data_IF_120178960751
#
_entry.id   IF_120178960751
#
_cell.length_a   1.000
_cell.length_b   1.000
_cell.length_c   1.000
_cell.angle_alpha   90.00
_cell.angle_beta   90.00
_cell.angle_gamma   90.00
#
_symmetry.space_group_name_H-M   'P 1'
#
loop_
_entity.id
_entity.type
_entity.pdbx_description
1 polymer ?
#
# COMPACT_ATOMS: atom_id res chain seq x y z
N UNK A 1 -14.76 -3.01 -22.73
CA UNK A 1 -14.01 -3.34 -21.63
C UNK A 1 -14.63 -3.93 -20.90
N UNK A 2 -14.59 -5.02 -20.49
CA UNK A 2 -15.43 -5.49 -18.94
C UNK A 2 -14.38 -5.24 -17.99
N UNK A 3 -15.19 -5.09 -16.97
CA UNK A 3 -14.99 -4.49 -15.32
C UNK A 3 -13.44 -5.50 -15.13
N UNK A 4 -13.52 -6.39 -15.41
CA UNK A 4 -12.30 -7.47 -15.04
C UNK A 4 -11.25 -7.22 -15.63
N UNK A 5 -11.82 -6.59 -16.90
CA UNK A 5 -10.28 -6.77 -17.73
C UNK A 5 -9.56 -5.42 -17.40
N UNK A 6 -10.33 -4.33 -17.00
CA UNK A 6 -9.59 -2.99 -16.29
C UNK A 6 -8.96 -2.99 -15.33
N UNK A 7 -9.38 -4.83 -13.97
CA UNK A 7 -8.49 -5.20 -13.09
C UNK A 7 -7.26 -5.69 -13.57
N UNK A 8 -7.65 -6.84 -14.38
CA UNK A 8 -6.52 -6.96 -14.90
C UNK A 8 -5.17 -6.52 -15.55
N UNK A 9 -5.82 -5.20 -16.19
CA UNK A 9 -4.91 -4.14 -16.43
C UNK A 9 -3.97 -3.62 -16.13
N UNK A 10 -4.85 -3.42 -14.63
CA UNK A 10 -4.02 -2.88 -13.53
C UNK A 10 -3.00 -3.86 -12.47
N UNK A 11 -3.83 -5.21 -12.86
CA UNK A 11 -2.71 -6.03 -11.91
C UNK A 11 -1.45 -6.40 -13.08
N UNK A 12 -1.24 -6.01 -14.05
CA UNK A 12 -0.18 -6.28 -15.49
C UNK A 12 0.78 -4.87 -14.77
N UNK A 13 -0.15 -4.39 -14.61
CA UNK A 13 0.93 -2.55 -14.49
C UNK A 13 1.36 -2.80 -13.43
N UNK A 14 0.90 -3.36 -12.10
CA UNK A 14 1.72 -3.76 -11.36
C UNK A 14 2.92 -4.50 -10.90
N UNK A 15 2.48 -5.77 -11.43
CA UNK A 15 3.59 -6.80 -11.83
C UNK A 15 5.08 -6.18 -12.52
N UNK A 16 4.53 -5.33 -13.57
CA UNK A 16 5.75 -4.94 -14.47
C UNK A 16 6.28 -3.31 -13.79
N UNK A 17 6.04 -2.92 -12.91
CA UNK A 17 6.67 -2.03 -11.95
C UNK A 17 6.81 -2.41 -10.43
N UNK A 18 8.42 -3.30 -10.45
CA UNK A 18 9.24 -3.65 -9.61
C UNK A 18 10.10 -2.58 -9.29
N UNK A 19 10.06 -2.32 -7.74
CA UNK A 19 11.43 -1.32 -7.44
C UNK A 19 12.55 -1.55 -7.85
N UNK A 20 13.15 -0.34 -8.15
CA UNK A 20 14.48 -0.17 -8.23
C UNK A 20 15.58 -0.85 -7.52
N UNK A 21 17.06 -1.41 -8.26
CA UNK A 21 17.56 -2.14 -7.51
C UNK A 21 17.94 -0.15 -6.41
N UNK A 22 18.99 -0.20 -5.21
CA UNK A 22 19.62 1.05 -4.80
C UNK A 22 20.67 1.20 -5.63
N UNK A 23 20.56 2.55 -6.19
CA UNK A 23 21.73 3.43 -7.26
C UNK A 23 23.14 2.97 -6.25
N UNK A 24 24.09 2.72 -6.78
CA UNK A 24 25.24 3.36 -6.40
C UNK A 24 25.46 4.41 -6.18
N UNK A 25 25.91 4.95 -4.81
CA UNK A 25 26.31 6.29 -4.23
C UNK A 25 27.39 5.41 -3.20
N UNK A 26 28.34 7.48 -3.30
CA UNK A 26 29.06 7.32 -2.05
C UNK A 26 28.64 7.29 -0.80
N UNK A 27 28.91 6.53 0.12
CA UNK A 27 28.40 6.79 1.62
C UNK A 27 28.62 8.16 2.25
N UNK A 28 27.61 9.32 3.03
CA UNK A 28 27.90 10.82 2.50
C UNK A 28 27.89 10.70 4.75
N UNK A 29 27.71 9.80 4.99
CA UNK A 29 27.90 9.88 6.42
C UNK A 29 27.97 8.02 7.26
N UNK A 30 28.41 7.98 8.75
CA UNK A 30 28.45 6.97 9.01
C UNK A 30 26.89 5.95 9.39
N UNK A 31 25.74 6.75 9.06
CA UNK A 31 24.39 6.16 9.66
C UNK A 31 23.36 6.10 8.50
N UNK A 32 24.30 6.45 6.91
CA UNK A 32 23.71 5.85 5.97
C UNK A 32 24.03 4.41 5.37
N UNK A 33 23.40 3.93 4.26
CA UNK A 33 23.68 2.46 4.18
C UNK A 33 24.94 2.65 3.24
N UNK A 34 25.64 1.47 3.10
CA UNK A 34 27.19 1.30 1.98
C UNK A 34 26.43 0.39 1.51
N UNK A 35 26.38 0.59 0.02
CA UNK A 35 25.91 0.30 -1.38
C UNK A 35 26.90 -0.29 -2.31
N UNK A 36 26.94 -1.76 -2.61
CA UNK A 36 28.07 -1.95 -3.64
C UNK A 36 27.89 -3.07 -4.13
N UNK A 37 28.33 -3.17 -5.55
CA UNK A 37 27.90 -4.99 -6.20
C UNK A 37 29.20 -5.63 -6.24
N UNK A 38 29.47 -7.48 -6.31
CA UNK A 38 30.08 -8.12 -6.68
C UNK A 38 29.35 -8.91 -7.88
N UNK A 39 30.29 -9.33 -8.75
CA UNK A 39 30.18 -10.20 -9.25
C UNK A 39 29.63 -11.87 -9.10
N UNK A 40 28.57 -11.97 -9.93
CA UNK A 40 27.95 -13.60 -9.76
C UNK A 40 29.04 -14.76 -9.65
N UNK A 41 30.32 -14.89 -10.61
CA UNK A 41 30.87 -15.74 -10.33
C UNK A 41 31.90 -16.00 -9.55
N UNK A 42 32.45 -14.57 -8.72
CA UNK A 42 32.60 -14.74 -7.49
C UNK A 42 32.55 -13.97 -6.30
N UNK A 43 31.41 -14.38 -5.75
CA UNK A 43 30.83 -13.06 -5.31
C UNK A 43 31.78 -12.93 -3.43
N UNK A 44 32.28 -12.03 -3.38
CA UNK A 44 32.66 -11.61 -2.05
C UNK A 44 31.30 -11.57 -1.25
N UNK A 45 30.95 -11.43 -0.13
CA UNK A 45 29.73 -11.57 0.77
C UNK A 45 30.38 -10.45 1.61
N UNK A 46 28.86 -9.43 2.04
CA UNK A 46 29.10 -8.33 2.77
C UNK A 46 29.92 -8.71 4.26
N UNK A 47 29.32 -9.83 4.65
CA UNK A 47 30.01 -10.58 5.66
C UNK A 47 31.23 -11.43 6.43
N UNK A 48 31.93 -11.17 4.76
CA UNK A 48 33.19 -11.80 5.17
C UNK A 48 34.40 -11.19 5.23
N UNK A 49 35.86 -11.39 5.93
CA UNK A 49 36.53 -10.90 6.60
C UNK A 49 37.27 -9.82 5.32
N UNK A 50 37.08 -10.15 3.95
CA UNK A 50 38.03 -9.65 2.92
C UNK A 50 36.99 -8.99 2.39
N UNK A 51 35.59 -8.57 2.81
CA UNK A 51 34.84 -7.49 1.96
C UNK A 51 35.12 -5.80 2.13
N UNK A 52 34.94 -5.50 1.16
CA UNK A 52 35.00 -3.78 0.82
C UNK A 52 33.76 -3.37 2.01
N UNK A 53 33.29 -4.15 2.94
CA UNK A 53 31.94 -3.68 4.00
C UNK A 53 32.99 -4.08 5.19
N UNK A 54 34.02 -4.61 5.22
CA UNK A 54 34.51 -5.21 6.45
C UNK A 54 35.61 -3.76 7.20
N UNK A 55 36.19 -3.13 5.79
CA UNK A 55 36.88 -1.43 5.85
C UNK A 55 35.67 -0.79 6.14
N UNK A 56 34.69 -0.29 6.54
CA UNK A 56 33.70 0.45 6.34
C UNK A 56 33.15 0.67 7.90
N UNK A 57 33.28 1.98 8.21
CA UNK A 57 33.07 2.36 9.66
C UNK A 57 31.64 2.35 10.45
N UNK A 58 31.04 1.57 11.54
CA UNK A 58 29.82 1.90 12.13
C UNK A 58 30.16 2.68 13.03
N UNK A 59 28.35 3.86 13.22
CA UNK A 59 28.51 4.19 14.41
C UNK A 59 28.15 3.05 15.60
N UNK A 60 28.51 4.32 16.90
CA UNK A 60 28.69 3.23 18.25
C UNK A 60 26.99 2.73 18.44
N UNK A 61 27.28 1.05 19.10
CA UNK A 61 25.99 0.33 19.31
C UNK A 61 25.06 0.35 18.00
N UNK A 62 25.74 0.22 17.09
CA UNK A 62 25.59 -0.48 15.96
C UNK A 62 25.76 -1.15 14.89
N UNK A 63 25.28 -2.58 14.17
CA UNK A 63 25.25 -3.79 13.42
C UNK A 63 25.31 -3.51 12.24
N UNK A 64 25.61 -4.04 11.12
CA UNK A 64 25.10 -4.14 9.58
C UNK A 64 23.84 -4.58 9.46
N UNK A 65 22.98 -4.81 8.88
CA UNK A 65 21.56 -5.52 8.38
C UNK A 65 22.09 -5.58 6.67
N UNK A 66 22.17 -6.85 5.91
CA UNK A 66 22.54 -6.61 4.61
C UNK A 66 21.18 -6.66 3.55
N UNK A 67 20.82 -5.81 2.90
CA UNK A 67 19.57 -6.81 2.04
C UNK A 67 20.46 -6.83 0.80
N UNK A 68 20.37 -7.75 -0.30
CA UNK A 68 20.41 -8.14 -1.10
C UNK A 68 19.94 -7.87 -2.53
N UNK A 69 19.93 -7.74 -3.39
CA UNK A 69 19.20 -7.51 -4.83
C UNK A 69 20.32 -8.62 -5.91
N UNK A 70 19.73 -9.61 -6.01
CA UNK A 70 20.67 -10.88 -6.76
C UNK A 70 20.01 -10.79 -7.97
N UNK A 71 21.15 -11.32 -9.11
CA UNK A 71 21.06 -11.13 -10.24
C UNK A 71 20.45 -9.49 -10.70
N UNK A 72 21.03 -8.68 -11.13
CA UNK A 72 20.93 -7.40 -11.38
C UNK A 72 20.66 -7.43 -12.70
N UNK A 73 18.90 -7.03 -13.56
CA UNK A 73 19.17 -6.93 -14.82
C UNK A 73 18.20 -5.40 -15.45
N UNK A 74 18.73 -5.14 -16.39
CA UNK A 74 18.10 -3.93 -16.89
C UNK A 74 15.94 -4.38 -17.96
N UNK A 75 15.72 -3.78 -17.02
CA UNK A 75 13.99 -3.99 -17.05
C UNK A 75 13.42 -3.80 -18.73
N UNK A 76 14.20 -2.83 -19.57
CA UNK A 76 14.18 -2.95 -21.06
C UNK A 76 14.32 -3.93 -21.66
N UNK A 77 15.16 -4.83 -21.08
CA UNK A 77 14.78 -6.45 -21.90
C UNK A 77 13.54 -6.95 -21.72
N UNK A 78 12.84 -7.02 -20.72
CA UNK A 78 11.80 -7.62 -20.02
C UNK A 78 10.78 -6.60 -21.10
N UNK A 79 10.56 -5.26 -21.22
CA UNK A 79 10.17 -4.73 -22.26
C UNK A 79 9.66 -4.84 -23.41
N UNK A 80 11.26 -5.47 -24.39
CA UNK A 80 11.21 -5.58 -25.09
C UNK A 80 10.89 -6.92 -25.98
N UNK A 81 10.59 -7.43 -25.21
CA UNK A 81 10.75 -9.38 -24.70
C UNK A 81 9.01 -9.26 -24.87
N UNK A 82 8.13 -8.33 -24.31
CA UNK A 82 6.88 -8.17 -24.01
C UNK A 82 6.70 -7.84 -25.25
N UNK A 83 7.23 -6.86 -25.61
CA UNK A 83 6.62 -6.03 -27.33
C UNK A 83 6.66 -7.05 -28.49
N UNK A 84 7.54 -7.34 -28.10
CA UNK A 84 8.14 -8.82 -29.47
C UNK A 84 6.81 -9.71 -29.13
N UNK A 85 6.05 -10.19 -28.53
CA UNK A 85 5.19 -11.41 -28.14
C UNK A 85 3.40 -10.32 -28.16
N UNK A 86 3.27 -9.24 -27.58
CA UNK A 86 1.89 -8.71 -27.55
C UNK A 86 1.93 -7.87 -28.49
N UNK A 87 2.96 -7.32 -29.39
CA UNK A 87 2.73 -5.84 -29.88
C UNK A 87 2.94 -4.93 -29.24
N UNK A 88 3.01 -3.80 -29.85
CA UNK A 88 2.72 -2.46 -29.23
C UNK A 88 1.79 -1.51 -29.93
N UNK A 89 0.46 -1.34 -30.09
CA UNK A 89 -0.52 -0.99 -30.54
C UNK A 89 -1.13 0.29 -30.34
N UNK A 90 -0.87 1.17 -29.01
CA UNK A 90 -1.19 2.41 -29.21
C UNK A 90 -0.50 2.94 -27.63
N UNK A 91 -0.01 3.98 -27.83
CA UNK A 91 0.38 4.86 -26.70
C UNK A 91 1.71 4.53 -26.14
N UNK A 92 2.61 3.85 -26.51
CA UNK A 92 3.92 3.39 -26.62
C UNK A 92 4.96 4.47 -26.11
N UNK A 93 5.50 4.61 -25.13
CA UNK A 93 6.20 5.07 -24.63
C UNK A 93 7.27 4.42 -24.28
N UNK A 94 8.86 5.10 -24.67
CA UNK A 94 10.15 4.05 -25.10
C UNK A 94 10.20 3.15 -23.31
N UNK A 95 10.52 2.06 -23.46
CA UNK A 95 11.11 1.44 -21.80
C UNK A 95 12.03 2.48 -21.29
N UNK A 96 11.36 3.31 -20.32
CA UNK A 96 12.85 3.38 -19.44
C UNK A 96 13.81 2.69 -18.41
N UNK A 97 15.23 2.62 -18.79
CA UNK A 97 15.97 1.84 -18.07
C UNK A 97 16.22 2.06 -16.14
N UNK A 98 15.42 0.98 -15.86
CA UNK A 98 15.62 0.38 -14.62
C UNK A 98 16.18 -1.19 -14.35
N UNK A 99 17.56 -0.92 -13.29
CA UNK A 99 17.70 -1.65 -12.51
C UNK A 99 17.47 -2.34 -11.62
N UNK A 100 16.83 -3.72 -12.20
CA UNK A 100 15.84 -4.21 -10.98
C UNK A 100 16.41 -5.37 -10.53
N UNK A 101 16.11 -6.75 -9.53
CA UNK A 101 16.97 -7.98 -9.35
C UNK A 101 15.86 -8.79 -9.09
N UNK A 102 16.24 -10.46 -9.77
CA UNK A 102 15.26 -11.59 -10.25
C UNK A 102 14.99 -11.69 -8.49
N UNK A 103 15.56 -11.40 -7.82
CA UNK A 103 15.00 -11.57 -6.21
C UNK A 103 15.60 -10.93 -5.00
N UNK A 104 15.31 -10.32 -4.37
CA UNK A 104 15.97 -9.69 -3.31
C UNK A 104 15.61 -10.47 -1.43
N UNK A 105 17.04 -10.52 -0.88
CA UNK A 105 16.88 -11.49 0.77
C UNK A 105 17.74 -10.17 1.70
N UNK A 106 17.13 -10.79 2.87
CA UNK A 106 17.75 -10.05 4.52
C UNK A 106 18.90 -10.79 4.89
N UNK A 107 19.98 -10.38 5.48
CA UNK A 107 20.96 -11.28 5.90
C UNK A 107 21.45 -10.01 7.68
N UNK A 108 21.61 -11.36 8.32
CA UNK A 108 22.40 -10.36 9.81
C UNK A 108 23.59 -9.61 9.63
N UNK A 109 24.00 -9.58 10.03
CA UNK A 109 25.50 -9.39 10.25
C UNK A 109 26.48 -10.15 10.16
N UNK A 110 26.01 -11.62 10.75
CA UNK A 110 26.68 -12.76 10.28
C UNK A 110 26.47 -13.72 9.31
N UNK A 111 25.61 -13.07 8.28
CA UNK A 111 25.15 -14.03 7.20
C UNK A 111 24.04 -14.41 7.52
N UNK A 112 23.71 -14.66 8.08
CA UNK A 112 22.16 -15.51 8.42
C UNK A 112 21.35 -15.14 7.92
N UNK A 113 20.01 -15.60 6.73
CA UNK A 113 19.52 -15.20 6.20
C UNK A 113 18.53 -14.92 7.34
N UNK A 114 17.55 -13.53 6.97
CA UNK A 114 15.89 -13.00 7.93
C UNK A 114 15.35 -14.00 7.50
N UNK A 115 14.84 -14.29 8.61
CA UNK A 115 13.07 -15.11 8.32
C UNK A 115 12.83 -14.12 7.82
N UNK A 116 11.63 -14.65 6.75
CA UNK A 116 9.95 -14.30 5.81
C UNK A 116 10.83 -12.54 5.24
N UNK A 117 12.00 -13.01 4.62
CA UNK A 117 12.95 -11.63 3.79
C UNK A 117 12.98 -12.21 2.78
N UNK A 118 13.28 -12.75 2.15
CA UNK A 118 13.50 -13.18 0.59
C UNK A 118 12.19 -13.34 -0.05
N UNK A 119 11.93 -12.58 -1.42
CA UNK A 119 11.22 -12.04 -2.03
C UNK A 119 11.56 -11.79 -3.58
N UNK A 120 10.88 -12.69 -4.49
CA UNK A 120 10.45 -12.71 -5.92
C UNK A 120 10.55 -11.41 -6.44
N UNK A 121 11.21 -10.72 -7.16
CA UNK A 121 10.73 -9.60 -8.43
C UNK A 121 9.33 -10.24 -9.35
N UNK A 122 8.25 -9.72 -8.90
CA UNK A 122 7.00 -9.85 -9.61
C UNK A 122 7.15 -9.40 -11.33
N UNK A 123 7.92 -8.74 -11.69
CA UNK A 123 7.99 -8.54 -13.19
C UNK A 123 9.13 -9.87 -13.94
N UNK A 124 10.17 -10.12 -13.20
CA UNK A 124 10.67 -11.63 -13.03
C UNK A 124 9.80 -12.67 -13.37
N UNK A 125 9.13 -12.80 -12.44
CA UNK A 125 8.11 -13.85 -12.60
C UNK A 125 7.22 -14.19 -13.57
N UNK A 126 6.64 -12.51 -13.68
CA UNK A 126 5.19 -13.17 -14.69
C UNK A 126 6.26 -13.10 -16.05
N UNK A 127 7.06 -12.26 -16.32
CA UNK A 127 8.02 -12.56 -17.49
C UNK A 127 8.40 -14.55 -18.02
N UNK A 128 8.47 -14.79 -16.71
CA UNK A 128 9.06 -16.32 -16.91
C UNK A 128 7.74 -17.20 -16.88
N UNK A 129 6.74 -16.46 -16.63
CA UNK A 129 5.18 -17.18 -16.73
C UNK A 129 4.97 -17.40 -18.06
N UNK A 130 5.37 -15.76 -18.92
CA UNK A 130 4.62 -15.52 -20.23
C UNK A 130 5.24 -16.49 -21.33
N UNK A 131 6.73 -16.67 -20.81
CA UNK A 131 8.08 -17.42 -21.57
C UNK A 131 7.65 -18.86 -21.27
N UNK A 132 7.27 -19.71 -20.71
CA UNK A 132 7.14 -20.89 -20.43
C UNK A 132 5.18 -21.21 -20.62
N UNK A 133 4.67 -19.66 -20.86
CA UNK A 133 2.65 -20.43 -22.00
C UNK A 133 2.22 -20.41 -20.60
N UNK A 134 2.87 -20.45 -18.87
CA UNK A 134 1.65 -20.59 -18.10
C UNK A 134 1.64 -19.02 -17.94
N UNK A 135 0.08 -19.52 -17.23
CA UNK A 135 -1.38 -18.40 -16.69
C UNK A 135 -0.55 -17.64 -15.67
N UNK A 136 -0.26 -16.28 -15.81
CA UNK A 136 0.16 -15.49 -14.84
C UNK A 136 -1.13 -14.56 -13.62
N UNK A 137 -2.48 -14.91 -14.15
CA UNK A 137 -2.87 -14.10 -13.76
C UNK A 137 -3.34 -14.57 -12.15
N UNK A 138 -3.03 -15.22 -11.66
CA UNK A 138 -2.73 -15.90 -10.02
C UNK A 138 -1.08 -16.88 -10.03
N UNK A 139 -0.84 -17.11 -9.04
CA UNK A 139 0.22 -18.15 -8.63
C UNK A 139 1.50 -16.97 -7.96
N UNK A 140 1.48 -15.87 -8.41
CA UNK A 140 2.55 -15.41 -7.54
C UNK A 140 2.95 -15.42 -6.25
N UNK A 141 1.75 -14.99 -5.24
CA UNK A 141 1.93 -15.63 -3.84
C UNK A 141 2.86 -16.86 -3.32
N UNK A 142 2.27 -18.18 -4.29
CA UNK A 142 2.19 -19.45 -4.37
C UNK A 142 3.75 -19.77 -4.38
N UNK A 143 3.92 -19.31 -5.73
CA UNK A 143 5.48 -19.27 -6.60
C UNK A 143 6.66 -18.43 -5.37
N UNK A 144 6.38 -17.53 -4.84
CA UNK A 144 6.96 -16.86 -3.92
C UNK A 144 6.94 -17.34 -2.26
N UNK A 145 6.08 -18.24 -2.06
CA UNK A 145 6.09 -18.74 -1.38
C UNK A 145 6.94 -20.43 -0.81
N UNK A 146 6.81 -20.77 -2.44
CA UNK A 146 7.63 -21.83 -2.76
C UNK A 146 9.26 -21.31 -2.72
N UNK A 147 9.62 -20.36 -3.44
CA UNK A 147 11.12 -20.31 -3.30
C UNK A 147 11.82 -19.55 -1.94
N UNK A 148 10.52 -18.89 -0.91
CA UNK A 148 10.75 -18.63 0.52
C UNK A 148 11.26 -19.57 1.24
N UNK A 149 10.26 -20.84 1.14
CA UNK A 149 10.89 -22.20 1.79
C UNK A 149 11.85 -22.93 1.42
N UNK A 150 12.03 -22.43 -0.22
CA UNK A 150 13.07 -23.25 -0.42
C UNK A 150 14.59 -22.11 -0.14
N UNK A 151 14.59 -21.33 -0.01
CA UNK A 151 16.05 -20.26 0.68
C UNK A 151 15.89 -20.82 1.69
N UNK A 152 14.81 -20.42 2.66
CA UNK A 152 14.80 -21.08 4.29
C UNK A 152 15.54 -22.39 4.37
N UNK A 153 15.26 -23.25 3.80
CA UNK A 153 15.68 -24.69 3.82
C UNK A 153 17.11 -25.10 3.35
N UNK A 154 17.93 -23.84 2.54
CA UNK A 154 19.17 -24.32 2.20
C UNK A 154 19.99 -23.63 3.22
N UNK A 155 19.77 -22.76 3.87
CA UNK A 155 20.39 -21.86 4.98
C UNK A 155 20.14 -21.62 6.04
N UNK A 156 20.79 -23.04 6.94
CA UNK A 156 20.14 -22.75 8.17
C UNK A 156 21.36 -22.42 8.82
N UNK A 157 22.22 -21.39 8.44
CA UNK A 157 23.45 -21.15 9.32
C UNK A 157 23.72 -19.26 8.24
N UNK A 158 25.55 -19.38 8.36
CA UNK A 158 26.17 -18.44 7.83
C UNK A 158 26.07 -18.74 6.12
N UNK A 159 25.43 -17.78 5.68
CA UNK A 159 25.20 -18.40 3.68
C UNK A 159 26.86 -18.32 3.03
N UNK A 160 26.80 -19.04 2.14
CA UNK A 160 28.46 -19.39 1.55
C UNK A 160 28.05 -18.27 0.11
N UNK A 161 29.03 -18.46 -0.38
CA UNK A 161 28.82 -17.73 -1.83
C UNK A 161 28.59 -17.99 -2.77
N UNK A 162 28.91 -19.93 -2.89
CA UNK A 162 28.55 -21.34 -2.96
C UNK A 162 27.22 -20.99 -2.97
N UNK A 163 26.80 -21.46 -1.84
CA UNK A 163 25.11 -21.60 -1.72
C UNK A 163 24.33 -20.49 -2.27
N UNK A 164 24.85 -19.15 -2.27
CA UNK A 164 23.84 -18.27 -2.62
C UNK A 164 23.48 -18.14 -4.30
N UNK A 165 25.34 -18.68 -4.74
CA UNK A 165 24.73 -19.15 -6.45
C UNK A 165 24.07 -20.11 -6.90
N UNK A 166 24.02 -21.04 -6.21
CA UNK A 166 23.21 -22.18 -6.46
C UNK A 166 22.03 -21.71 -6.10
N UNK A 167 21.17 -20.70 -5.30
CA UNK A 167 19.77 -20.68 -5.15
C UNK A 167 19.68 -19.59 -6.35
N UNK A 168 20.64 -19.05 -6.66
CA UNK A 168 20.26 -18.15 -8.00
C UNK A 168 20.16 -18.78 -9.06
N UNK A 169 21.19 -19.87 -9.22
CA UNK A 169 20.49 -20.67 -10.04
C UNK A 169 19.21 -21.27 -10.52
N UNK A 170 19.14 -21.78 -9.18
CA UNK A 170 17.96 -22.28 -8.66
C UNK A 170 16.19 -21.86 -9.31
N UNK A 171 16.72 -20.36 -8.63
CA UNK A 171 15.54 -19.22 -8.74
C UNK A 171 15.13 -18.83 -10.41
N UNK A 172 16.27 -18.82 -11.03
CA UNK A 172 16.17 -18.91 -12.31
C UNK A 172 15.97 -20.21 -13.50
N UNK A 173 15.84 -21.13 -13.03
CA UNK A 173 15.49 -22.19 -13.69
C UNK A 173 14.61 -22.08 -13.13
N UNK A 174 13.67 -22.25 -11.77
CA UNK A 174 12.28 -22.32 -11.62
C UNK A 174 11.36 -21.08 -12.51
N UNK A 175 11.47 -20.11 -12.28
CA UNK A 175 11.02 -18.94 -12.78
C UNK A 175 10.74 -19.28 -14.45
N UNK A 176 11.58 -20.15 -15.04
CA UNK A 176 12.02 -20.55 -16.30
C UNK A 176 12.70 -19.20 -17.34
N UNK A 177 13.13 -18.34 -16.50
CA UNK A 177 13.81 -17.20 -16.82
C UNK A 177 15.94 -18.01 -17.10
N UNK A 178 15.83 -18.97 -17.16
CA UNK A 178 17.47 -19.84 -17.18
C UNK A 178 18.63 -19.14 -18.34
N UNK A 179 18.13 -19.23 -19.69
CA UNK A 179 18.35 -18.27 -20.71
C UNK A 179 18.17 -17.04 -21.25
N UNK A 180 16.76 -16.35 -20.46
CA UNK A 180 16.62 -14.66 -21.15
C UNK A 180 18.24 -13.97 -21.01
N UNK A 181 18.16 -14.06 -19.67
CA UNK A 181 19.20 -12.81 -19.33
C UNK A 181 20.83 -13.17 -19.86
N UNK A 182 20.81 -14.58 -20.47
CA UNK A 182 22.21 -14.86 -20.48
C UNK A 182 22.74 -15.46 -19.54
N UNK A 183 24.66 -15.94 -19.46
CA UNK A 183 25.24 -16.16 -18.58
C UNK A 183 25.34 -15.65 -17.10
N UNK A 184 24.71 -16.02 -15.74
CA UNK A 184 24.49 -15.84 -15.00
C UNK A 184 25.56 -15.17 -14.46
N UNK A 185 26.83 -15.55 -14.39
CA UNK A 185 28.32 -15.58 -14.08
C UNK A 185 28.30 -13.89 -14.37
N UNK A 186 28.00 -13.22 -15.74
CA UNK A 186 28.48 -12.04 -16.32
C UNK A 186 27.28 -11.11 -15.02
N UNK A 187 26.46 -11.47 -14.63
CA UNK A 187 25.47 -10.63 -14.00
C UNK A 187 26.03 -10.19 -12.28
N UNK A 188 25.47 -9.15 -11.50
CA UNK A 188 25.83 -8.61 -10.29
C UNK A 188 25.19 -9.28 -9.34
N UNK A 189 25.47 -9.42 -8.26
CA UNK A 189 25.08 -8.90 -6.85
C UNK A 189 24.73 -7.61 -6.67
N UNK A 190 23.79 -6.77 -5.86
CA UNK A 190 24.24 -5.79 -5.15
C UNK A 190 23.41 -6.03 -3.68
N UNK A 191 24.53 -5.61 -3.11
CA UNK A 191 24.24 -5.54 -1.51
C UNK A 191 24.15 -4.53 -0.99
N UNK A 192 23.15 -3.55 -0.15
CA UNK A 192 22.65 -2.57 0.69
C UNK A 192 22.96 -3.04 2.26
N UNK A 193 24.20 -2.70 2.53
CA UNK A 193 24.72 -2.62 3.86
C UNK A 193 23.90 -1.24 4.66
N UNK A 194 23.04 -1.81 5.02
CA UNK A 194 22.38 -0.49 6.10
C UNK A 194 22.98 -0.76 8.07
N UNK A 195 23.40 0.18 9.09
CA UNK A 195 23.70 0.02 10.31
C UNK A 195 22.32 0.80 10.70
N UNK A 196 22.01 -0.77 12.10
CA UNK A 196 20.84 -0.85 12.30
C UNK A 196 21.51 -1.03 14.01
N UNK A 197 20.09 -0.59 14.93
CA UNK A 197 20.16 -1.17 16.42
C UNK A 197 19.64 -2.82 16.71
N UNK A 198 20.12 -3.13 17.32
CA UNK A 198 20.24 -4.53 17.69
C UNK A 198 18.80 -4.89 18.04
N UNK A 199 18.53 -3.70 18.97
CA UNK A 199 17.45 -4.36 19.55
C UNK A 199 15.97 -3.32 19.15
N UNK A 200 16.02 -3.14 18.01
CA UNK A 200 14.89 -2.15 17.04
C UNK A 200 15.35 -2.44 15.74
N UNK A 201 14.89 -3.92 15.21
CA UNK A 201 14.87 -4.24 13.62
C UNK A 201 13.86 -3.38 13.35
N UNK A 202 13.88 -2.42 12.71
CA UNK A 202 12.92 -1.86 11.60
C UNK A 202 11.81 -3.00 10.54
N UNK A 203 11.07 -3.11 10.86
CA UNK A 203 10.19 -4.19 9.14
C UNK A 203 10.59 -2.96 8.38
N UNK A 204 10.90 -2.99 7.04
CA UNK A 204 11.44 -2.35 5.76
C UNK A 204 10.09 -3.30 5.21
N UNK A 205 9.35 -2.09 3.99
CA UNK A 205 8.56 -2.58 2.91
C UNK A 205 9.13 -3.60 2.02
N UNK A 206 8.62 -4.30 1.25
CA UNK A 206 8.97 -5.03 0.57
C UNK A 206 9.76 -4.88 -0.79
N UNK A 207 10.64 -5.35 -0.79
CA UNK A 207 11.80 -4.14 -1.70
C UNK A 207 12.05 -4.55 -3.24
N UNK A 208 11.14 -5.18 -3.27
CA UNK A 208 10.82 -5.02 -5.23
C UNK A 208 9.51 -5.09 -5.65
N UNK A 209 8.45 -5.39 -4.71
CA UNK A 209 7.23 -5.34 -5.38
C UNK A 209 6.29 -4.67 -4.65
N UNK A 210 5.04 -4.26 -5.84
CA UNK A 210 3.62 -4.10 -5.63
C UNK A 210 3.12 -4.40 -3.71
N UNK A 211 2.23 -3.82 -3.17
CA UNK A 211 1.73 -3.77 -2.10
C UNK A 211 0.18 -4.83 -2.74
N UNK A 212 -0.29 -4.22 -4.40
CA UNK A 212 -1.21 -4.09 -4.31
C UNK A 212 -1.64 -5.04 -5.07
N UNK A 213 -0.67 -6.61 -5.66
CA UNK A 213 -0.59 -7.30 -6.48
C UNK A 213 -1.89 -8.59 -6.33
N UNK A 214 -2.00 -8.96 -5.05
CA UNK A 214 -2.54 -9.59 -4.43
C UNK A 214 -4.09 -9.58 -4.52
N UNK A 215 -4.26 -8.76 -4.10
CA UNK A 215 -5.88 -7.95 -3.75
C UNK A 215 -6.21 -7.33 -5.31
N UNK A 216 -5.66 -6.79 -6.16
CA UNK A 216 -6.08 -6.61 -7.35
C UNK A 216 -6.69 -8.61 -8.04
N UNK A 217 -5.49 -8.89 -7.94
CA UNK A 217 -6.21 -10.71 -8.85
C UNK A 217 -7.27 -10.93 -7.97
N UNK A 218 -7.88 -10.85 -6.84
CA UNK A 218 -8.77 -10.89 -5.97
C UNK A 218 -10.06 -10.21 -6.18
N UNK A 219 -10.13 -8.63 -6.75
CA UNK A 219 -11.07 -8.08 -6.47
C UNK A 219 -11.40 -8.76 -8.52
N UNK A 220 -10.02 -9.11 -9.31
CA UNK A 220 -10.43 -9.78 -10.73
C UNK A 220 -11.25 -10.86 -10.60
N UNK A 221 -11.00 -11.56 -9.64
CA UNK A 221 -11.64 -12.91 -9.39
C UNK A 221 -13.04 -12.90 -8.61
N UNK A 222 -13.20 -12.02 -8.17
CA UNK A 222 -14.59 -11.68 -6.92
C UNK A 222 -15.37 -10.89 -8.22
N UNK A 223 -15.00 -10.28 -9.11
CA UNK A 223 -15.99 -9.50 -10.33
C UNK A 223 -16.55 -10.72 -11.13
N UNK A 224 -15.12 -11.52 -11.65
CA UNK A 224 -15.36 -12.83 -12.69
C UNK A 224 -16.41 -13.67 -12.48
N UNK A 225 -16.43 -13.79 -10.69
CA UNK A 225 -17.66 -14.67 -10.25
C UNK A 225 -19.07 -13.88 -9.95
N UNK A 226 -19.10 -12.38 -10.37
CA UNK A 226 -20.54 -11.46 -9.93
C UNK A 226 -19.98 -10.87 -8.62
N UNK A 227 -19.42 -11.29 -7.86
CA UNK A 227 -19.19 -10.71 -6.55
C UNK A 227 -18.15 -9.16 -6.87
N UNK A 228 -19.21 -8.19 -6.85
CA UNK A 228 -18.54 -6.78 -6.86
C UNK A 228 -19.40 -5.70 -5.56
N UNK A 229 -18.68 -4.85 -5.36
CA UNK A 229 -19.08 -3.89 -4.19
C UNK A 229 -19.95 -2.92 -4.98
N UNK A 230 -21.08 -2.31 -4.69
CA UNK A 230 -21.67 -1.09 -5.09
C UNK A 230 -20.48 -0.01 -5.68
N UNK A 231 -19.61 0.84 -4.49
CA UNK A 231 -18.83 1.23 -4.19
C UNK A 231 -17.94 0.77 -6.14
N UNK A 232 -17.73 -0.41 -5.87
CA UNK A 232 -16.33 -0.55 -6.96
C UNK A 232 -17.34 -0.73 -8.48
N UNK A 233 -18.15 -1.08 -8.33
CA UNK A 233 -19.24 -1.24 -9.66
C UNK A 233 -19.55 0.30 -10.21
N UNK A 234 -19.68 1.30 -9.05
CA UNK A 234 -19.60 3.04 -9.48
C UNK A 234 -18.77 3.10 -10.24
N UNK A 235 -17.09 2.80 -9.63
CA UNK A 235 -15.94 2.94 -9.68
C UNK A 235 -15.52 2.72 -10.65
N UNK A 236 -15.54 1.52 -11.57
CA UNK A 236 -15.45 0.81 -12.87
C UNK A 236 -16.00 0.76 -13.75
N UNK A 237 -17.19 1.83 -13.60
CA UNK A 237 -18.51 1.78 -14.88
C UNK A 237 -17.67 2.94 -15.91
N UNK A 238 -17.91 2.53 -17.32
CA UNK A 238 -17.32 3.82 -18.13
C UNK A 238 -18.35 4.48 -18.27
N UNK A 239 -19.47 4.35 -18.45
CA UNK A 239 -20.33 5.50 -18.41
C UNK A 239 -21.85 5.91 -17.03
N UNK A 240 -21.66 6.76 -16.69
CA UNK A 240 -22.81 7.41 -15.69
C UNK A 240 -23.70 7.53 -16.79
N UNK A 241 -25.20 6.83 -16.97
CA UNK A 241 -26.04 7.19 -17.68
C UNK A 241 -26.83 8.51 -16.85
N UNK A 242 -26.78 9.07 -15.42
CA UNK A 242 -27.10 9.92 -15.37
C UNK A 242 -26.59 11.92 -16.16
N UNK A 243 -27.02 12.48 -16.49
CA UNK A 243 -26.61 13.42 -16.97
C UNK A 243 -25.94 14.22 -15.71
N UNK A 244 -24.69 15.15 -16.67
CA UNK A 244 -23.80 15.48 -15.55
C UNK A 244 -24.62 17.21 -15.02
N UNK A 245 -24.66 17.27 -13.95
CA UNK A 245 -25.50 18.52 -13.62
C UNK A 245 -24.87 19.65 -13.47
N UNK A 246 -24.73 20.88 -14.34
CA UNK A 246 -23.77 22.22 -14.53
C UNK A 246 -24.34 23.10 -13.37
N UNK A 247 -23.77 23.28 -12.24
CA UNK A 247 -24.21 24.26 -11.00
C UNK A 247 -25.10 26.04 -11.38
N UNK A 248 -24.60 26.02 -12.42
CA UNK A 248 -24.88 27.56 -13.14
C UNK A 248 -26.08 27.52 -14.18
N UNK A 249 -26.72 26.22 -14.30
CA UNK A 249 -27.80 25.93 -15.25
C UNK A 249 -29.12 26.67 -14.51
N UNK A 250 -29.99 26.75 -15.22
CA UNK A 250 -31.59 27.31 -14.29
C UNK A 250 -31.78 25.78 -13.89
N UNK A 251 -31.93 24.98 -14.68
CA UNK A 251 -32.20 23.32 -14.41
C UNK A 251 -31.81 22.97 -12.85
N UNK A 252 -30.51 23.20 -12.63
CA UNK A 252 -29.92 22.94 -11.43
C UNK A 252 -30.74 23.73 -9.73
N UNK A 253 -31.14 24.67 -10.27
CA UNK A 253 -31.86 25.90 -8.77
C UNK A 253 -32.45 25.16 -8.04
N UNK A 254 -33.83 23.99 -8.24
CA UNK A 254 -34.49 23.51 -7.49
C UNK A 254 -32.96 22.28 -6.75
N UNK A 255 -32.49 21.28 -7.83
CA UNK A 255 -31.67 20.15 -6.74
C UNK A 255 -30.84 20.62 -5.65
N UNK A 256 -30.34 22.10 -6.31
CA UNK A 256 -29.28 22.58 -5.25
C UNK A 256 -29.93 23.29 -4.05
N UNK A 257 -30.94 24.07 -4.38
CA UNK A 257 -32.45 24.64 -3.27
C UNK A 257 -32.38 23.58 -2.29
N UNK A 258 -33.18 22.36 -2.78
CA UNK A 258 -33.64 20.56 -1.90
C UNK A 258 -32.13 20.80 -0.95
N UNK A 259 -30.86 20.38 -1.85
CA UNK A 259 -29.39 20.29 -0.94
C UNK A 259 -29.34 20.71 0.20
N UNK A 260 -29.74 22.17 0.04
CA UNK A 260 -29.11 23.07 1.00
C UNK A 260 -30.69 23.62 2.14
N UNK A 261 -31.90 23.09 1.40
CA UNK A 261 -32.90 23.33 2.81
C UNK A 261 -32.33 23.21 4.46
N UNK A 262 -32.77 23.31 5.29
CA UNK A 262 -32.49 23.13 6.46
C UNK A 262 -32.71 21.83 7.10
N UNK A 263 -33.41 20.92 6.84
CA UNK A 263 -33.49 19.88 7.03
C UNK A 263 -32.65 18.52 6.34
N UNK A 264 -32.14 18.98 5.48
CA UNK A 264 -30.58 18.61 4.55
C UNK A 264 -28.91 18.43 5.31
N UNK A 265 -29.19 19.59 6.31
CA UNK A 265 -28.41 19.85 7.40
C UNK A 265 -28.22 18.65 8.32
N UNK A 266 -26.86 17.93 8.55
CA UNK A 266 -26.70 17.34 9.61
C UNK A 266 -27.17 18.05 11.38
N UNK A 267 -27.66 17.58 12.27
CA UNK A 267 -27.92 18.42 14.06
C UNK A 267 -26.60 18.73 14.49
N UNK A 268 -25.41 18.96 14.31
CA UNK A 268 -23.86 18.96 14.33
C UNK A 268 -22.92 19.09 13.35
N UNK A 269 -22.40 20.57 13.08
CA UNK A 269 -20.84 20.35 12.78
C UNK A 269 -19.64 21.54 13.53
N UNK A 270 -18.53 21.17 12.83
CA UNK A 270 -17.21 21.35 13.65
C UNK A 270 -17.62 22.48 14.28
N UNK A 271 -17.46 22.85 15.78
CA UNK A 271 -16.98 24.10 16.43
C UNK A 271 -16.15 25.11 16.05
N UNK A 272 -16.03 25.32 14.90
CA UNK A 272 -15.24 26.57 14.20
C UNK A 272 -15.27 27.60 14.68
N UNK A 273 -13.99 28.55 14.56
CA UNK A 273 -13.79 30.08 15.44
C UNK A 273 -14.96 30.72 14.57
N UNK A 274 -15.54 31.50 15.51
CA UNK A 274 -16.56 32.60 15.30
C UNK A 274 -18.40 31.48 14.88
N UNK A 275 -17.82 30.30 14.88
CA UNK A 275 -18.92 30.03 14.43
C UNK A 275 -19.22 29.46 12.95
N UNK A 276 -18.29 30.03 12.46
CA UNK A 276 -18.57 30.13 11.05
C UNK A 276 -18.87 28.97 10.40
N UNK A 277 -20.10 28.56 9.44
CA UNK A 277 -19.95 27.71 9.09
C UNK A 277 -19.63 27.60 7.53
N UNK A 278 -19.79 26.28 6.79
CA UNK A 278 -19.09 25.98 5.19
C UNK A 278 -19.59 27.02 4.63
N UNK A 279 -18.50 27.48 3.28
CA UNK A 279 -19.56 28.09 2.36
C UNK A 279 -19.73 26.74 1.48
N UNK A 280 -20.76 27.69 0.55
CA UNK A 280 -21.79 27.27 -0.04
C UNK A 280 -21.50 25.96 -0.94
N UNK A 281 -20.42 25.69 -1.59
CA UNK A 281 -20.04 24.64 -2.37
C UNK A 281 -19.59 23.52 -1.31
N UNK A 282 -18.96 23.63 -0.12
CA UNK A 282 -18.69 22.74 0.80
C UNK A 282 -20.15 22.18 1.53
N UNK A 283 -20.75 23.11 1.89
CA UNK A 283 -21.73 22.82 2.42
C UNK A 283 -22.84 21.54 1.89
N UNK A 284 -23.12 22.21 0.11
CA UNK A 284 -23.72 21.32 -0.91
C UNK A 284 -23.23 20.08 -0.85
N UNK A 285 -21.65 19.55 -1.01
CA UNK A 285 -20.84 18.47 -0.55
C UNK A 285 -20.88 17.81 0.70
N UNK A 286 -20.92 18.60 1.62
CA UNK A 286 -21.71 17.54 3.13
C UNK A 286 -22.51 17.10 2.69
N UNK A 287 -23.64 17.90 2.54
CA UNK A 287 -25.11 17.51 2.38
C UNK A 287 -25.52 16.90 1.48
N UNK A 288 -24.89 16.52 0.34
CA UNK A 288 -24.84 15.43 -0.73
C UNK A 288 -24.27 14.50 -0.29
N UNK A 289 -22.97 14.35 0.32
CA UNK A 289 -22.42 13.28 1.11
C UNK A 289 -23.94 12.62 1.68
N UNK A 290 -23.83 12.93 2.91
CA UNK A 290 -24.97 12.73 3.67
C UNK A 290 -26.68 11.93 3.31
N UNK A 291 -26.89 12.57 2.77
CA UNK A 291 -28.01 12.26 1.74
C UNK A 291 -28.03 11.06 0.57
N UNK A 292 -26.66 10.85 0.25
CA UNK A 292 -26.52 9.93 -0.88
C UNK A 292 -25.75 8.46 0.11
N UNK A 293 -24.81 8.74 1.28
CA UNK A 293 -24.20 7.74 1.45
C UNK A 293 -24.55 7.18 3.00
N UNK A 294 -24.97 8.16 3.79
CA UNK A 294 -25.34 8.06 5.50
C UNK A 294 -25.72 6.74 5.70
N UNK A 295 -26.97 6.36 5.03
CA UNK A 295 -27.84 5.00 4.89
C UNK A 295 -27.38 3.65 4.01
N UNK A 296 -26.42 4.32 2.84
CA UNK A 296 -26.51 3.55 1.93
C UNK A 296 -25.10 3.33 1.33
N UNK A 297 -24.46 2.27 0.51
CA UNK A 297 -23.25 2.31 -0.48
C UNK A 297 -22.98 2.90 -1.62
N UNK A 298 -21.89 3.00 -1.86
CA UNK A 298 -21.45 4.01 -3.03
C UNK A 298 -19.79 5.20 -3.29
N UNK A 299 -20.05 5.83 -4.05
CA UNK A 299 -18.75 6.24 -3.85
C UNK A 299 -18.62 8.03 -4.84
N UNK A 300 -19.05 9.00 -4.07
CA UNK A 300 -18.93 10.28 -3.96
C UNK A 300 -17.29 11.21 -4.37
N UNK A 301 -17.03 11.63 -5.41
CA UNK A 301 -16.01 12.52 -5.92
C UNK A 301 -16.16 13.70 -5.45
N UNK A 302 -15.64 14.55 -4.37
CA UNK A 302 -15.77 15.67 -4.19
C UNK A 302 -13.87 16.50 -4.87
N UNK A 303 -13.98 17.20 -5.30
CA UNK A 303 -12.82 18.27 -6.18
C UNK A 303 -12.96 19.27 -5.62
N UNK A 304 -11.46 19.71 -4.56
CA UNK A 304 -10.93 20.61 -4.60
C UNK A 304 -10.25 21.25 -4.95
N UNK A 305 -10.53 22.28 -5.95
CA UNK A 305 -8.67 22.77 -5.81
C UNK A 305 -7.79 23.20 -4.67
N UNK A 306 -6.13 23.35 -4.56
CA UNK A 306 -5.43 24.06 -3.47
C UNK A 306 -5.95 25.01 -2.77
N UNK A 307 -6.22 24.61 -1.37
CA UNK A 307 -6.33 26.40 -0.60
C UNK A 307 -8.11 26.29 -0.28
N UNK A 308 -9.07 25.16 -1.25
CA UNK A 308 -10.09 25.32 -1.13
C UNK A 308 -11.52 24.84 0.16
N UNK A 309 -10.03 24.24 1.09
CA UNK A 309 -10.89 23.97 2.88
C UNK A 309 -10.93 22.80 2.44
N UNK A 310 -10.48 21.32 2.00
CA UNK A 310 -10.84 20.11 1.70
C UNK A 310 -10.82 19.57 3.57
N UNK A 311 -9.82 20.32 4.45
CA UNK A 311 -10.29 19.82 5.84
C UNK A 311 -11.20 20.67 6.45
N UNK A 312 -11.53 21.59 6.04
CA UNK A 312 -12.97 21.96 7.08
C UNK A 312 -14.39 21.78 6.01
N UNK A 313 -14.19 20.65 5.08
CA UNK A 313 -15.63 20.05 5.13
C UNK A 313 -15.27 18.27 5.44
N UNK A 314 -14.02 18.22 5.58
CA UNK A 314 -14.13 16.47 6.36
C UNK A 314 -14.40 16.86 7.86
N UNK A 315 -14.00 17.64 8.93
CA UNK A 315 -14.50 18.08 9.97
C UNK A 315 -16.17 18.06 10.30
N UNK A 316 -16.76 18.71 9.17
CA UNK A 316 -18.45 19.16 9.33
C UNK A 316 -18.38 17.58 9.25
N UNK A 317 -18.14 16.52 8.20
CA UNK A 317 -18.83 15.36 7.93
C UNK A 317 -18.64 14.35 9.29
N UNK A 318 -16.79 14.31 9.26
CA UNK A 318 -16.20 13.90 11.14
C UNK A 318 -17.27 13.89 12.22
N UNK A 319 -17.63 15.46 12.53
CA UNK A 319 -18.31 15.48 13.31
C UNK A 319 -19.77 15.26 13.38
N UNK A 320 -20.54 14.63 12.10
CA UNK A 320 -21.91 14.56 11.82
C UNK A 320 -21.65 12.96 12.18
N UNK A 321 -20.76 12.48 11.51
CA UNK A 321 -20.67 10.62 12.35
C UNK A 321 -20.47 10.70 13.50
N UNK A 322 -19.78 11.65 14.21
CA UNK A 322 -19.55 10.92 15.55
C UNK A 322 -20.31 11.33 16.81
N UNK A 323 -21.25 12.46 16.18
CA UNK A 323 -22.74 13.07 16.72
C UNK A 323 -23.62 11.65 16.48
N UNK A 324 -23.67 11.00 15.35
CA UNK A 324 -24.89 9.95 14.90
C UNK A 324 -24.93 8.96 15.71
N UNK A 325 -23.01 8.52 16.35
CA UNK A 325 -22.80 7.55 16.69
C UNK A 325 -23.36 7.88 18.12
N UNK A 326 -22.71 8.87 18.96
CA UNK A 326 -23.04 9.49 20.15
C UNK A 326 -24.50 9.24 20.70
N UNK A 327 -25.19 10.05 19.60
CA UNK A 327 -27.07 9.56 19.58
C UNK A 327 -27.30 8.57 19.57
N UNK A 328 -26.70 7.65 19.12
CA UNK A 328 -26.79 5.97 19.34
C UNK A 328 -26.35 5.53 20.49
N UNK A 329 -25.84 5.91 21.10
CA UNK A 329 -24.88 5.68 22.89
C UNK A 329 -25.63 5.98 23.70
N UNK A 330 -26.26 7.20 23.29
CA UNK A 330 -27.39 8.20 24.36
C UNK A 330 -28.32 7.30 24.62
N UNK A 331 -29.14 6.48 23.31
CA UNK A 331 -30.26 5.47 23.94
C UNK A 331 -29.83 4.29 24.61
N UNK A 332 -28.36 4.13 24.87
CA UNK A 332 -28.56 2.87 25.58
C UNK A 332 -28.67 3.31 26.82
N UNK A 333 -29.46 2.36 27.59
CA UNK A 333 -29.61 2.14 29.53
C UNK A 333 -28.47 2.47 30.26
N UNK A 334 -27.76 1.53 29.75
CA UNK A 334 -25.84 1.59 30.63
C UNK A 334 -25.23 1.33 29.44
N UNK A 335 -23.61 1.49 29.89
CA UNK A 335 -22.90 1.25 29.07
C UNK A 335 -22.36 0.25 28.47
N UNK A 336 -22.78 -1.02 29.41
CA UNK A 336 -22.69 -2.48 28.57
C UNK A 336 -23.03 -2.94 27.58
N UNK A 337 -24.45 -2.12 27.27
CA UNK A 337 -25.47 -2.46 26.45
C UNK A 337 -24.89 -2.30 24.79
N UNK A 338 -23.78 -1.57 25.15
CA UNK A 338 -22.95 -1.16 23.77
C UNK A 338 -22.51 -2.60 23.27
N UNK A 339 -21.98 -3.74 23.77
CA UNK A 339 -21.51 -4.85 23.29
C UNK A 339 -23.06 -6.09 23.30
N UNK A 340 -22.47 -7.27 22.83
CA UNK A 340 -23.12 -8.34 22.92
C UNK A 340 -23.35 -9.45 24.06
N UNK A 341 -23.98 -9.48 24.65
CA UNK A 341 -24.07 -10.16 25.85
C UNK A 341 -23.28 -11.57 25.63
N UNK A 342 -23.44 -12.19 24.30
CA UNK A 342 -22.74 -13.73 23.98
C UNK A 342 -21.96 -13.60 22.95
N UNK A 343 -20.83 -11.99 22.85
CA UNK A 343 -20.08 -11.95 22.05
C UNK A 343 -18.86 -11.86 22.12
N UNK A 344 -18.47 -12.36 23.27
CA UNK A 344 -16.69 -12.72 23.47
C UNK A 344 -15.80 -13.38 22.18
N UNK A 345 -15.05 -12.91 21.83
CA UNK A 345 -14.11 -13.32 20.77
C UNK A 345 -13.17 -13.27 20.92
N UNK A 346 -12.22 -14.06 20.91
CA UNK A 346 -10.76 -14.43 20.76
C UNK A 346 -9.85 -13.73 19.81
N UNK A 347 -8.89 -12.77 20.52
CA UNK A 347 -7.69 -12.47 19.22
C UNK A 347 -6.45 -12.86 19.56
N UNK A 348 -5.69 -12.49 18.65
CA UNK A 348 -4.32 -12.89 19.17
C UNK A 348 -3.46 -11.54 18.26
N UNK A 349 -2.73 -10.81 19.31
CA UNK A 349 -1.77 -9.95 19.57
C UNK A 349 -0.37 -10.61 19.94
N UNK A 350 0.10 -10.84 18.86
CA UNK A 350 2.07 -11.12 18.83
C UNK A 350 2.10 -12.32 19.97
N UNK A 351 1.54 -13.63 19.06
CA UNK A 351 1.31 -14.69 20.07
C UNK A 351 0.58 -14.72 21.12
N UNK A 352 0.08 -14.21 21.81
CA UNK A 352 -0.85 -13.66 22.70
C UNK A 352 -2.17 -13.60 22.98
N UNK A 353 -2.65 -14.53 23.68
CA UNK A 353 -4.63 -14.87 23.35
C UNK A 353 -5.14 -13.79 23.98
N UNK A 354 -5.70 -12.71 23.18
CA UNK A 354 -6.73 -11.34 23.66
C UNK A 354 -8.16 -11.88 23.49
N UNK A 355 -9.16 -11.24 24.60
CA UNK A 355 -10.25 -11.42 24.68
C UNK A 355 -10.92 -9.85 24.33
N UNK A 356 -11.97 -9.73 23.39
CA UNK A 356 -13.09 -8.68 23.10
C UNK A 356 -14.20 -8.75 22.97
N UNK A 357 -14.97 -8.34 22.94
CA UNK A 357 -16.34 -8.10 23.13
C UNK A 357 -16.93 -7.78 21.49
N UNK A 358 -17.75 -8.72 21.06
CA UNK A 358 -18.79 -7.72 19.41
C UNK A 358 -19.53 -6.80 19.98
N UNK A 359 -19.59 -5.61 19.49
CA UNK A 359 -20.39 -4.76 19.44
C UNK A 359 -21.53 -4.91 19.19
N UNK A 360 -22.79 -4.49 19.68
CA UNK A 360 -23.99 -4.44 19.91
C UNK A 360 -24.12 -3.79 18.16
N UNK A 361 -24.91 -4.54 17.16
CA UNK A 361 -24.61 -3.89 15.57
C UNK A 361 -25.60 -2.47 14.91
N UNK A 362 -26.30 -2.29 16.13
CA UNK A 362 -26.77 -0.55 16.35
C UNK A 362 -25.34 0.38 16.16
N UNK A 363 -24.26 0.28 16.34
CA UNK A 363 -23.07 0.78 16.82
C UNK A 363 -22.01 0.65 15.65
N UNK A 364 -22.67 -0.23 14.65
CA UNK A 364 -21.54 -0.09 13.07
C UNK A 364 -22.09 0.80 12.06
N UNK A 365 -21.36 1.19 11.23
CA UNK A 365 -21.57 2.59 10.63
C UNK A 365 -21.17 3.45 10.61
N UNK A 366 -20.63 3.82 11.69
CA UNK A 366 -19.59 5.23 12.24
C UNK A 366 -18.03 4.92 11.75
N UNK A 367 -17.57 3.57 11.46
CA UNK A 367 -16.49 3.71 11.46
C UNK A 367 -15.83 4.78 10.33
N UNK A 368 -14.92 5.42 10.42
CA UNK A 368 -14.09 6.78 9.54
C UNK A 368 -12.56 5.93 9.33
N UNK A 369 -12.27 5.46 8.07
CA UNK A 369 -10.83 5.36 7.66
C UNK A 369 -10.40 5.71 6.58
N UNK A 370 -9.84 6.86 6.97
CA UNK A 370 -8.63 7.81 6.03
C UNK A 370 -7.91 6.99 5.25
N UNK A 371 -7.29 6.66 3.90
CA UNK A 371 -6.57 6.70 3.09
C UNK A 371 -5.53 7.56 2.76
N UNK A 372 -4.71 7.60 1.84
CA UNK A 372 -3.88 8.01 1.17
C UNK A 372 -2.68 7.53 0.27
N UNK A 373 -2.33 7.87 -0.59
CA UNK A 373 -0.89 7.16 -1.32
C UNK A 373 0.07 8.20 -0.69
N UNK A 374 -0.16 9.20 -0.34
CA UNK A 374 0.79 10.09 0.36
C UNK A 374 0.65 10.64 1.83
N UNK A 375 1.82 9.80 2.71
CA UNK A 375 1.95 9.83 4.50
C UNK A 375 1.53 11.05 4.71
N UNK A 376 2.49 12.17 4.01
CA UNK A 376 2.24 13.62 4.26
C UNK A 376 0.70 13.84 4.12
N UNK A 377 -0.11 13.54 3.26
CA UNK A 377 -1.47 14.09 3.03
C UNK A 377 -1.97 13.51 4.75
N UNK A 378 -1.95 12.08 4.58
CA UNK A 378 -2.57 11.42 6.22
C UNK A 378 -2.20 12.55 7.22
N UNK A 379 -1.15 12.76 7.80
CA UNK A 379 -0.29 13.29 8.58
C UNK A 379 -1.14 14.65 8.64
N UNK A 380 -0.98 15.29 7.47
CA UNK A 380 -2.07 16.63 7.60
C UNK A 380 -3.34 16.17 8.46
N UNK A 381 -4.18 15.64 7.45
CA UNK A 381 -5.61 15.45 8.60
C UNK A 381 -5.40 14.80 9.76
N UNK A 382 -4.46 14.14 9.86
CA UNK A 382 -4.51 13.67 11.30
C UNK A 382 -4.06 14.80 12.53
N UNK A 383 -2.72 15.43 12.47
CA UNK A 383 -2.41 16.40 12.51
C UNK A 383 -3.42 18.17 13.03
N UNK A 384 -4.50 18.03 11.90
CA UNK A 384 -5.12 19.11 11.88
C UNK A 384 -6.64 19.13 12.07
N UNK A 385 -6.98 17.67 12.80
CA UNK A 385 -8.72 17.31 12.95
C UNK A 385 -8.32 17.52 14.41
N UNK A 386 -7.66 17.39 15.17
CA UNK A 386 -7.87 17.38 16.93
C UNK A 386 -7.22 19.10 17.64
N UNK A 387 -7.00 20.22 16.53
CA UNK A 387 -6.43 21.14 17.02
C UNK A 387 -7.37 22.29 17.63
N UNK A 388 -6.96 22.82 18.81
CA UNK A 388 -7.40 23.37 20.02
C UNK A 388 -7.70 24.74 18.82
N UNK A 389 -6.78 25.21 17.98
CA UNK A 389 -7.03 26.21 17.43
C UNK A 389 -8.02 26.55 16.57
N UNK A 390 -8.24 25.24 16.29
CA UNK A 390 -9.34 25.42 15.14
C UNK A 390 -11.02 25.31 15.78
N UNK A 391 -10.71 25.28 17.23
CA UNK A 391 -12.09 25.77 18.09
C UNK A 391 -12.56 26.57 18.51
N UNK A 392 -13.64 27.44 18.45
CA UNK A 392 -13.86 28.88 19.04
C UNK A 392 -13.75 28.81 20.47
N UNK A 393 -13.06 29.71 20.83
CA UNK A 393 -12.83 29.98 22.43
C UNK A 393 -14.26 29.75 23.20
N UNK A 394 -15.10 29.97 23.19
CA UNK A 394 -16.69 29.64 23.78
C UNK A 394 -17.03 28.22 23.92
N UNK A 395 -16.41 27.16 23.29
CA UNK A 395 -16.24 25.57 23.71
C UNK A 395 -15.46 25.13 24.17
N UNK A 396 -14.26 25.77 24.53
CA UNK A 396 -12.73 24.99 25.18
C UNK A 396 -12.79 25.02 27.01
N UNK A 397 -13.85 25.84 27.61
CA UNK A 397 -13.95 25.32 28.77
C UNK A 397 -14.75 23.75 29.01
N UNK A 398 -15.57 23.68 27.96
CA UNK A 398 -16.56 22.39 28.21
C UNK A 398 -15.58 21.35 27.51
N UNK A 399 -14.56 21.42 26.27
CA UNK A 399 -14.24 20.32 26.05
C UNK A 399 -12.96 19.61 26.96
N UNK A 400 -13.36 18.81 27.11
CA UNK A 400 -12.67 17.38 28.09
C UNK A 400 -10.91 17.14 27.73
N UNK A 401 -11.12 17.31 26.08
CA UNK A 401 -9.01 16.21 25.49
C UNK A 401 -9.31 17.09 24.46
N UNK A 402 -7.85 17.27 24.59
CA UNK A 402 -7.26 17.81 22.85
C UNK A 402 -5.86 17.15 23.22
#
# INVERSE_FOLDING_TARGET
>A
MDQESIIRYWHAVELLQPQSAPKLKKRSNRYEAFIHDTPIQRPLLPWTPESIVSKQKLPKKRIWSHTLYAHLYDSRLVAEKLDAMYGADQGYQEPKFRESAVFAAKFTAGGRLVDDSFVVSSEAWFLGRVLTGKDWTRGFETDQKTLRERANSQFEGEVSSQGLRELTHWTLQFLGLGDFFGEMDHHLFRFRSQPIKPDKPESEDDPLNSFLLDDLADVADAISRGVKSEPLDQYLRHHDPKPRLHVDDQRASLPLMGRLMPDAYASSCWPTEHHLGLVHSQQLAVNTIQSTLADGHGLLGVNGPPGTGKTTLLRDLIAAIITSRADTLAKLRRASDAFASDGREAANDGGKQQYSYRLNPALYGFEIVVASSNNGAVENVTLELPQRDKIDESWLPEAEYF
#
